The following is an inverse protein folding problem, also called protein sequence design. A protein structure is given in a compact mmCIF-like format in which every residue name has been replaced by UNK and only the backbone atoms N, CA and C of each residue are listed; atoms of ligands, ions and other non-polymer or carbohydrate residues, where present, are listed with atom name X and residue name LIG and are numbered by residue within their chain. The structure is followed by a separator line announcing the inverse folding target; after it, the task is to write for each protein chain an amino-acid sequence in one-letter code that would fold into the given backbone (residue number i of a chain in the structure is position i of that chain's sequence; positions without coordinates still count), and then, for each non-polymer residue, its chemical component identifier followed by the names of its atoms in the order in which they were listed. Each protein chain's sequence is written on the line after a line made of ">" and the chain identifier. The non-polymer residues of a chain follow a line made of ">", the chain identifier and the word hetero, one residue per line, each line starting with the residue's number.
data_IF_075074669651
#
_entry.id   IF_075074669651
#
_cell.length_a   1.000
_cell.length_b   1.000
_cell.length_c   1.000
_cell.angle_alpha   90.00
_cell.angle_beta   90.00
_cell.angle_gamma   90.00
#
_symmetry.space_group_name_H-M   'P 1'
#
loop_
_entity.id
_entity.type
_entity.pdbx_description
1 polymer ?
#
# COMPACT_ATOMS: atom_id res chain seq x y z
N UNK A 1 -8.33 -6.31 26.25
CA UNK A 1 -7.38 -6.85 25.53
C UNK A 1 -7.14 -5.92 24.51
N UNK A 2 -8.25 -5.41 24.04
CA UNK A 2 -7.90 -4.18 22.56
C UNK A 2 -6.87 -3.11 23.37
N UNK A 3 -6.71 -2.34 24.21
CA UNK A 3 -5.57 -1.76 24.20
C UNK A 3 -4.24 -2.54 24.12
N UNK A 4 -4.01 -3.37 24.44
CA UNK A 4 -2.52 -4.37 24.45
C UNK A 4 -2.14 -4.65 22.90
N UNK A 5 -3.57 -5.03 22.09
CA UNK A 5 -3.48 -5.06 20.29
C UNK A 5 -2.90 -3.82 20.01
N UNK A 6 -3.62 -2.80 20.14
CA UNK A 6 -3.27 -1.42 19.74
C UNK A 6 -1.74 -0.52 19.92
N UNK A 7 -1.51 -1.24 21.25
CA UNK A 7 0.03 -0.59 21.45
C UNK A 7 1.21 -1.64 20.95
N UNK A 8 1.11 -2.57 20.52
CA UNK A 8 1.62 -4.23 19.95
C UNK A 8 1.53 -3.04 18.71
N UNK A 9 0.66 -3.05 17.95
CA UNK A 9 0.35 -2.61 16.40
C UNK A 9 1.10 -1.14 16.25
N UNK A 10 1.16 -0.27 16.87
CA UNK A 10 1.83 1.13 17.18
C UNK A 10 3.61 0.78 16.81
N UNK A 11 3.99 -0.10 18.09
CA UNK A 11 4.99 -0.58 17.90
C UNK A 11 5.61 -1.15 16.57
N UNK A 12 5.02 -1.62 16.02
CA UNK A 12 5.06 -2.64 14.65
C UNK A 12 5.32 -1.32 13.67
N UNK A 13 4.56 -0.23 13.85
CA UNK A 13 4.67 0.59 12.84
C UNK A 13 6.23 0.98 13.13
N UNK A 14 6.39 1.88 14.39
CA UNK A 14 7.39 2.55 14.37
C UNK A 14 8.75 1.80 14.28
N UNK A 15 8.16 0.39 14.47
CA UNK A 15 10.14 -0.10 13.91
C UNK A 15 9.96 -0.36 12.41
N UNK A 16 9.16 -0.38 11.77
CA UNK A 16 8.61 -0.64 10.11
C UNK A 16 8.69 0.86 9.41
N UNK A 17 8.53 1.79 10.35
CA UNK A 17 8.74 3.16 9.60
C UNK A 17 10.06 2.96 9.68
N UNK A 18 10.80 3.17 10.77
CA UNK A 18 12.66 2.91 11.08
C UNK A 18 13.11 2.16 9.68
N UNK A 19 13.01 1.05 9.87
CA UNK A 19 13.35 0.33 8.64
C UNK A 19 12.86 0.79 7.40
N UNK A 20 11.81 1.09 6.77
CA UNK A 20 11.34 1.81 5.95
C UNK A 20 12.46 2.89 5.69
N UNK A 21 12.68 4.08 6.01
CA UNK A 21 13.76 5.31 6.43
C UNK A 21 14.67 4.96 6.27
N UNK A 22 15.26 3.60 6.85
CA UNK A 22 16.97 3.57 7.09
C UNK A 22 17.04 2.69 5.31
N UNK A 23 15.97 1.87 5.27
CA UNK A 23 15.86 1.79 3.71
C UNK A 23 16.28 2.63 2.70
N UNK A 24 15.10 3.28 2.17
CA UNK A 24 15.32 4.47 1.34
C UNK A 24 16.56 5.29 1.37
N UNK A 25 17.03 6.09 2.32
CA UNK A 25 18.11 6.78 2.80
C UNK A 25 19.31 5.88 2.23
N UNK A 26 18.98 4.87 2.81
CA UNK A 26 20.76 4.13 2.29
C UNK A 26 21.05 3.24 1.51
N UNK A 27 19.83 2.63 1.00
CA UNK A 27 20.10 1.92 -0.19
C UNK A 27 19.46 2.85 -1.59
N UNK A 28 19.95 2.71 -2.70
CA UNK A 28 19.44 3.63 -3.75
C UNK A 28 18.71 2.34 -4.55
N UNK A 29 17.94 2.77 -5.15
CA UNK A 29 17.26 1.58 -5.93
C UNK A 29 17.72 1.64 -7.71
N UNK A 30 19.21 1.36 -7.43
CA UNK A 30 20.07 1.28 -9.01
C UNK A 30 19.97 0.23 -9.76
N UNK A 31 19.42 -0.81 -9.20
CA UNK A 31 19.52 -2.12 -9.56
C UNK A 31 17.92 -2.38 -9.80
N UNK A 32 17.83 -3.61 -10.80
CA UNK A 32 16.58 -4.18 -11.09
C UNK A 32 16.00 -5.01 -9.39
N UNK A 33 17.20 -5.60 -8.88
CA UNK A 33 16.93 -6.10 -7.93
C UNK A 33 16.62 -5.21 -6.80
N UNK A 34 17.21 -4.22 -6.43
CA UNK A 34 16.91 -3.17 -5.67
C UNK A 34 15.59 -2.10 -5.35
N UNK A 35 15.08 -2.07 -6.77
CA UNK A 35 13.61 -1.76 -7.13
C UNK A 35 12.77 -2.54 -6.84
N UNK A 36 12.63 -4.01 -7.01
CA UNK A 36 11.91 -4.98 -6.51
C UNK A 36 11.70 -5.15 -4.94
N UNK A 37 12.73 -4.89 -4.49
CA UNK A 37 13.06 -5.21 -2.72
C UNK A 37 12.31 -3.80 -2.08
N UNK A 38 12.86 -2.38 -2.79
CA UNK A 38 11.76 -1.49 -2.79
C UNK A 38 10.36 -1.39 -2.53
N UNK A 39 9.95 -1.97 -3.52
CA UNK A 39 8.52 -2.33 -3.57
C UNK A 39 7.71 -3.53 -2.50
N UNK A 40 8.66 -4.22 -2.11
CA UNK A 40 8.29 -5.05 -1.36
C UNK A 40 8.03 -4.80 -0.02
N UNK A 41 9.49 -3.64 0.56
CA UNK A 41 9.57 -3.67 1.41
C UNK A 41 8.13 -1.95 1.91
N UNK A 42 7.95 -1.36 0.63
CA UNK A 42 6.73 -0.46 0.98
C UNK A 42 5.66 -1.11 0.57
N UNK A 43 5.55 -2.29 0.01
CA UNK A 43 4.19 -3.44 -0.03
C UNK A 43 3.83 -3.59 1.38
N UNK A 44 5.01 -4.43 2.28
CA UNK A 44 4.95 -4.78 3.94
C UNK A 44 4.59 -2.81 4.62
N UNK A 45 5.23 -2.17 4.55
CA UNK A 45 5.23 -0.85 5.02
C UNK A 45 3.61 0.08 4.80
N UNK A 46 3.36 -0.08 3.39
CA UNK A 46 1.92 0.02 3.28
C UNK A 46 0.76 -1.13 4.29
N UNK A 47 0.78 -2.28 4.23
CA UNK A 47 0.43 -3.13 4.88
C UNK A 47 -0.35 -2.53 6.62
N UNK A 48 0.94 -2.00 7.09
CA UNK A 48 1.12 -2.30 8.28
C UNK A 48 0.42 -0.90 8.44
N UNK A 49 0.81 0.23 8.01
CA UNK A 49 0.34 1.65 7.94
C UNK A 49 -1.30 1.70 7.65
N UNK A 50 -1.55 1.56 6.68
CA UNK A 50 -3.26 1.11 6.24
C UNK A 50 -3.62 0.39 7.06
N UNK A 51 -3.68 -0.93 7.76
CA UNK A 51 -4.41 -1.48 8.85
C UNK A 51 -4.60 -0.75 10.08
N UNK A 52 -4.46 -0.19 10.42
CA UNK A 52 -5.05 0.90 11.24
C UNK A 52 -6.25 1.68 11.14
N UNK A 53 -6.28 2.07 9.51
CA UNK A 53 -7.61 2.70 9.22
C UNK A 53 -8.64 2.00 8.64
N UNK A 54 -8.18 0.89 7.94
CA UNK A 54 -8.79 -0.01 7.30
C UNK A 54 -9.16 -0.96 6.98
N UNK A 55 -10.72 -1.60 6.90
CA UNK A 55 -10.35 -3.17 6.76
C UNK A 55 -9.30 -3.87 5.99
N UNK A 56 -9.08 -5.33 6.22
CA UNK A 56 -8.15 -6.32 5.21
C UNK A 56 -8.60 -5.96 3.86
N UNK A 57 -9.52 -6.17 3.42
CA UNK A 57 -10.14 -6.01 2.16
C UNK A 57 -9.67 -4.55 1.28
N UNK A 58 -10.14 -3.74 2.06
CA UNK A 58 -9.92 -2.33 1.86
C UNK A 58 -8.41 -1.90 1.70
N UNK A 59 -7.39 -2.33 2.73
CA UNK A 59 -6.26 -2.02 2.62
C UNK A 59 -5.79 -2.68 1.34
N UNK A 60 -5.92 -3.84 1.56
CA UNK A 60 -5.16 -4.88 -0.01
C UNK A 60 -5.08 -4.28 -1.31
N UNK A 61 -6.75 -3.25 -1.68
CA UNK A 61 -6.90 -2.35 -2.45
C UNK A 61 -6.07 -1.24 -2.94
N UNK A 62 -6.27 -0.37 -1.93
CA UNK A 62 -5.68 0.59 -2.04
C UNK A 62 -4.11 0.03 -2.29
N UNK A 63 -3.64 -0.73 -1.70
CA UNK A 63 -1.96 -0.94 -1.82
C UNK A 63 -1.21 -1.54 -3.04
N UNK A 64 -2.53 -2.42 -3.56
CA UNK A 64 -2.38 -2.73 -4.93
C UNK A 64 -2.39 -1.41 -5.92
N UNK A 65 -3.22 -0.46 -5.45
CA UNK A 65 -3.83 0.76 -6.39
C UNK A 65 -2.43 1.42 -6.06
N UNK A 66 -1.68 1.87 -5.34
CA UNK A 66 -0.87 2.70 -5.10
C UNK A 66 0.64 1.74 -5.92
N UNK A 67 1.02 0.75 -5.60
CA UNK A 67 1.61 0.41 -6.33
C UNK A 67 1.88 -0.13 -7.98
N UNK A 68 0.45 -0.30 -8.53
CA UNK A 68 0.24 0.54 -10.03
C UNK A 68 0.69 1.49 -10.33
N UNK A 69 0.11 2.29 -9.83
CA UNK A 69 0.41 4.36 -9.82
C UNK A 69 2.26 4.41 -9.56
N UNK A 70 2.40 4.00 -8.48
CA UNK A 70 4.13 3.85 -8.67
C UNK A 70 4.72 3.13 -9.69
N UNK A 71 4.17 1.86 -10.23
CA UNK A 71 4.76 1.20 -11.33
C UNK A 71 4.65 2.10 -12.80
N UNK A 72 3.51 2.81 -12.91
CA UNK A 72 3.55 3.43 -14.40
C UNK A 72 3.56 4.44 -14.07
N UNK A 73 4.13 5.02 -12.98
CA UNK A 73 5.19 6.57 -13.04
C UNK A 73 6.36 6.08 -13.57
N UNK A 74 6.82 5.03 -12.71
CA UNK A 74 8.28 4.34 -12.88
C UNK A 74 8.50 4.35 -14.58
N UNK A 75 7.29 3.82 -15.24
CA UNK A 75 7.62 3.38 -16.94
C UNK A 75 7.03 4.54 -17.18
N UNK A 76 7.24 5.89 -16.73
CA UNK A 76 6.47 7.02 -17.42
C UNK A 76 5.02 6.64 -18.21
N UNK A 77 4.64 5.98 -18.02
CA UNK A 77 3.38 5.95 -18.57
C UNK A 77 1.35 6.30 -17.62
N UNK A 78 2.11 6.69 -16.38
CA UNK A 78 1.29 7.32 -15.49
C UNK A 78 0.33 8.78 -16.43
N UNK A 79 -0.17 8.83 -16.99
CA UNK A 79 -1.07 9.79 -17.71
C UNK A 79 -2.76 9.62 -17.02
N UNK A 80 -3.75 10.76 -18.03
CA UNK A 80 -4.84 11.09 -17.15
C UNK A 80 -5.57 9.81 -16.98
N UNK A 81 -5.92 9.27 -18.13
CA UNK A 81 -6.38 7.97 -19.17
C UNK A 81 -6.29 6.90 -17.62
N UNK A 82 -5.06 6.52 -17.27
CA UNK A 82 -4.77 5.54 -16.89
C UNK A 82 -5.04 5.60 -14.84
N UNK A 83 -4.67 6.87 -14.96
CA UNK A 83 -5.09 7.16 -13.38
C UNK A 83 -6.68 7.30 -13.44
N UNK A 84 -7.33 7.39 -14.32
CA UNK A 84 -9.06 7.32 -14.54
C UNK A 84 -9.29 5.76 -14.26
N UNK A 85 -8.89 5.07 -14.72
CA UNK A 85 -8.66 3.79 -14.95
C UNK A 85 -9.28 3.34 -13.77
N UNK A 86 -7.57 3.32 -13.16
CA UNK A 86 -7.36 2.92 -11.82
C UNK A 86 -8.26 3.41 -10.41
N UNK A 87 -9.25 4.53 -11.04
CA UNK A 87 -10.08 4.79 -9.87
C UNK A 87 -11.82 4.24 -10.13
N UNK A 88 -11.74 4.24 -11.63
CA UNK A 88 -13.26 3.39 -12.11
C UNK A 88 -13.04 1.93 -11.33
N UNK A 89 -11.61 1.22 -11.35
CA UNK A 89 -12.21 -0.21 -10.57
C UNK A 89 -12.09 -0.16 -9.74
N UNK A 90 -11.53 1.45 -8.67
CA UNK A 90 -11.63 0.92 -7.12
C UNK A 90 -13.12 1.58 -6.83
N UNK A 91 -14.06 2.47 -7.42
CA UNK A 91 -14.93 2.61 -7.65
C UNK A 91 -15.94 1.46 -8.08
N UNK A 92 -16.12 0.97 -8.76
CA UNK A 92 -16.91 -0.36 -8.63
C UNK A 92 -16.30 -1.39 -7.93
N UNK A 93 -15.20 -1.77 -7.53
CA UNK A 93 -14.95 -2.73 -6.28
C UNK A 93 -15.70 -2.29 -5.27
N UNK A 94 -15.37 -1.19 -5.02
CA UNK A 94 -15.68 -0.67 -3.81
C UNK A 94 -17.58 -0.17 -3.84
N UNK A 95 -18.33 -0.52 -4.39
CA UNK A 95 -19.66 -0.39 -4.54
C UNK A 95 -19.91 -2.03 -4.78
N UNK A 96 -19.57 -3.00 -5.39
CA UNK A 96 -19.57 -4.91 -5.25
C UNK A 96 -19.01 -5.39 -3.64
N UNK A 97 -18.36 -4.86 -3.10
CA UNK A 97 -18.08 -5.40 -1.87
C UNK A 97 -19.17 -4.52 -0.69
N UNK A 98 -19.34 -3.22 -0.98
CA UNK A 98 -20.63 -2.65 -0.51
C UNK A 98 -21.91 -3.23 -0.33
N UNK A 99 -22.07 -4.03 -1.85
CA UNK A 99 -23.59 -4.76 -1.66
C UNK A 99 -23.15 -6.00 -1.31
N UNK A 100 -21.84 -6.76 -1.18
CA UNK A 100 -22.22 -7.84 -0.52
C UNK A 100 -22.24 -8.33 1.18
N UNK A 101 -22.01 -6.75 1.56
CA UNK A 101 -22.24 -6.82 2.94
C UNK A 101 -23.88 -6.26 3.59
N UNK A 102 -24.91 -5.91 3.02
CA UNK A 102 -25.62 -5.83 2.97
C UNK A 102 -26.84 -6.95 2.79
N UNK A 103 -26.07 -7.26 2.10
CA UNK A 103 -26.64 -8.92 1.59
C UNK A 103 -26.44 -10.10 2.71
#
# INVERSE_FOLDING_TARGET
>A
MKRRVKKNRKLILILFSGFFFFYINYFSPTTFFSIFIFYVILFFYLLVLLSFFLDKNRNLRIIFSIIILLLLRQLKQLNLLNLLIILAINILLEGYFRKQRVN
#
